data_IF_600203794641
#
_entry.id   IF_600203794641
#
_cell.length_a   1.000
_cell.length_b   1.000
_cell.length_c   1.000
_cell.angle_alpha   90.00
_cell.angle_beta   90.00
_cell.angle_gamma   90.00
#
_symmetry.space_group_name_H-M   'P 1'
#
loop_
_entity.id
_entity.type
_entity.pdbx_description
1 polymer ?
#
# COMPACT_ATOMS: atom_id res chain seq x y z
N UNK A 1 -85.23 -18.87 25.92
CA UNK A 1 -84.44 -17.83 25.43
C UNK A 1 -82.90 -18.47 26.00
N UNK A 2 -81.98 -17.94 25.72
CA UNK A 2 -80.28 -17.48 26.00
C UNK A 2 -79.00 -18.54 26.18
N UNK A 3 -78.38 -18.67 25.15
CA UNK A 3 -77.37 -19.72 25.37
C UNK A 3 -76.05 -18.84 25.79
N UNK A 4 -75.47 -19.35 26.40
CA UNK A 4 -74.55 -19.05 27.45
C UNK A 4 -73.27 -18.48 26.76
N UNK A 5 -72.30 -17.31 26.85
CA UNK A 5 -71.49 -16.68 26.58
C UNK A 5 -70.05 -17.74 26.34
N UNK A 6 -69.00 -17.82 26.07
CA UNK A 6 -67.91 -18.33 25.86
C UNK A 6 -67.00 -17.37 25.07
N UNK A 7 -65.73 -17.32 25.54
CA UNK A 7 -65.09 -15.95 25.67
C UNK A 7 -63.89 -17.27 24.62
N UNK A 8 -63.24 -16.08 23.44
CA UNK A 8 -61.88 -16.10 22.72
C UNK A 8 -60.78 -16.52 22.92
N UNK A 9 -60.18 -17.84 23.38
CA UNK A 9 -58.94 -18.26 23.49
C UNK A 9 -57.70 -17.34 22.83
N UNK A 10 -56.96 -17.06 24.00
CA UNK A 10 -55.92 -15.87 23.46
C UNK A 10 -55.05 -17.05 22.26
N UNK A 11 -54.39 -16.32 21.69
CA UNK A 11 -53.41 -17.20 20.53
C UNK A 11 -52.39 -16.57 21.14
N UNK A 12 -51.02 -17.89 21.79
CA UNK A 12 -49.36 -17.53 22.29
C UNK A 12 -49.20 -16.63 21.30
N UNK A 13 -49.01 -15.46 20.87
CA UNK A 13 -47.96 -15.02 19.98
C UNK A 13 -46.46 -15.39 20.77
N UNK A 14 -45.68 -16.60 20.10
CA UNK A 14 -44.29 -16.65 20.48
C UNK A 14 -43.86 -15.59 19.41
N UNK A 15 -42.23 -14.44 19.86
CA UNK A 15 -41.77 -13.75 19.04
C UNK A 15 -41.08 -14.30 18.33
N UNK A 16 -40.89 -13.91 16.74
CA UNK A 16 -39.35 -14.00 16.28
C UNK A 16 -38.22 -14.17 16.56
N UNK A 17 -37.42 -15.49 16.02
CA UNK A 17 -35.85 -15.52 16.68
C UNK A 17 -35.30 -14.27 16.56
N UNK A 18 -34.17 -13.76 17.27
CA UNK A 18 -33.72 -12.52 16.76
C UNK A 18 -32.51 -12.73 15.65
N UNK A 19 -32.07 -11.79 14.51
CA UNK A 19 -31.43 -11.59 13.46
C UNK A 19 -30.28 -12.56 13.72
N UNK A 20 -29.37 -12.72 13.01
CA UNK A 20 -27.79 -13.47 13.24
C UNK A 20 -26.94 -12.09 13.53
N UNK A 21 -26.10 -12.63 14.57
CA UNK A 21 -25.05 -11.54 15.07
C UNK A 21 -24.02 -11.02 13.95
N UNK A 22 -23.63 -9.96 13.50
CA UNK A 22 -22.82 -9.09 12.60
C UNK A 22 -21.21 -9.74 12.60
N UNK A 23 -20.85 -10.65 12.00
CA UNK A 23 -19.34 -11.40 11.76
C UNK A 23 -18.30 -10.53 12.08
N UNK A 24 -18.49 -9.47 12.56
CA UNK A 24 -16.84 -8.15 12.33
C UNK A 24 -16.40 -8.24 13.97
N UNK A 25 -16.48 -8.99 14.35
CA UNK A 25 -16.28 -9.82 15.98
C UNK A 25 -15.00 -11.18 16.29
N UNK A 26 -14.58 -11.47 15.46
CA UNK A 26 -13.44 -12.58 14.75
C UNK A 26 -12.44 -11.69 13.89
N UNK A 27 -12.00 -11.12 14.54
CA UNK A 27 -10.39 -10.69 14.12
C UNK A 27 -9.76 -10.77 14.80
N UNK A 28 -9.16 -11.62 15.77
CA UNK A 28 -8.04 -11.87 15.94
C UNK A 28 -7.75 -13.18 16.84
N UNK A 29 -7.07 -14.45 16.21
CA UNK A 29 -6.56 -15.61 16.52
C UNK A 29 -6.36 -16.50 15.67
N UNK A 30 -5.46 -16.60 15.30
CA UNK A 30 -4.30 -17.06 14.45
C UNK A 30 -4.80 -18.87 13.91
N UNK A 31 -4.56 -19.19 12.68
CA UNK A 31 -4.16 -19.78 11.23
C UNK A 31 -3.98 -20.96 12.80
N UNK A 32 -5.52 -21.76 11.91
CA UNK A 32 -5.58 -23.25 11.77
C UNK A 32 -7.06 -23.61 10.64
N UNK A 33 -6.90 -24.34 9.57
CA UNK A 33 -7.82 -24.14 8.60
C UNK A 33 -8.71 -25.55 9.03
N UNK A 34 -9.83 -26.05 9.63
CA UNK A 34 -10.75 -27.00 8.34
C UNK A 34 -11.74 -26.67 8.00
N UNK A 35 -11.02 -27.74 6.84
CA UNK A 35 -12.39 -27.83 5.87
C UNK A 35 -13.77 -28.38 5.89
N UNK A 36 -14.30 -27.26 6.34
CA UNK A 36 -15.88 -27.32 6.39
C UNK A 36 -16.69 -27.91 4.93
N UNK A 37 -16.82 -28.82 4.85
CA UNK A 37 -17.98 -29.33 3.86
C UNK A 37 -18.57 -29.04 4.20
N UNK A 38 -19.44 -27.91 3.31
CA UNK A 38 -20.67 -27.63 2.89
C UNK A 38 -21.85 -28.79 2.56
N UNK A 39 -21.31 -29.75 2.03
CA UNK A 39 -21.88 -30.93 1.40
C UNK A 39 -22.14 -32.21 2.41
N UNK A 40 -22.02 -32.08 4.03
CA UNK A 40 -22.12 -33.08 4.97
C UNK A 40 -23.37 -32.10 5.74
N UNK A 41 -23.87 -30.91 5.73
CA UNK A 41 -24.79 -30.34 6.14
C UNK A 41 -26.20 -30.55 5.64
N UNK A 42 -25.66 -30.41 3.58
CA UNK A 42 -26.76 -30.89 3.36
C UNK A 42 -27.32 -32.00 3.70
N UNK A 43 -26.49 -33.38 3.27
CA UNK A 43 -26.68 -34.64 3.82
C UNK A 43 -27.90 -34.94 4.85
N UNK A 44 -27.32 -34.43 6.65
CA UNK A 44 -27.77 -33.92 7.54
C UNK A 44 -29.04 -33.82 7.38
N UNK A 45 -29.70 -32.54 6.75
CA UNK A 45 -31.02 -32.28 6.59
C UNK A 45 -31.98 -33.12 5.54
N UNK A 46 -31.53 -33.39 4.65
CA UNK A 46 -32.01 -34.50 3.84
C UNK A 46 -32.13 -36.44 4.37
N UNK A 47 -31.36 -36.40 5.44
CA UNK A 47 -31.73 -37.57 6.45
C UNK A 47 -32.90 -37.62 7.19
N UNK A 48 -32.76 -35.82 7.82
CA UNK A 48 -34.02 -35.49 8.97
C UNK A 48 -34.80 -35.47 8.10
N UNK A 49 -35.35 -34.98 6.92
CA UNK A 49 -36.65 -35.24 6.39
C UNK A 49 -37.51 -36.87 5.51
N UNK A 50 -36.36 -37.59 5.08
CA UNK A 50 -36.53 -38.73 4.88
C UNK A 50 -37.13 -39.57 6.28
N UNK A 51 -36.83 -39.52 7.32
CA UNK A 51 -37.21 -40.29 8.43
C UNK A 51 -38.53 -39.59 8.82
N UNK A 52 -39.16 -38.43 8.43
CA UNK A 52 -40.27 -37.99 8.73
C UNK A 52 -41.55 -38.68 7.98
N UNK A 53 -40.94 -39.24 7.25
CA UNK A 53 -42.31 -39.52 6.29
C UNK A 53 -42.45 -41.16 6.00
N UNK A 54 -41.93 -41.69 7.36
CA UNK A 54 -42.15 -43.07 7.37
C UNK A 54 -42.68 -43.79 8.89
N UNK A 55 -43.75 -42.85 9.24
CA UNK A 55 -45.25 -43.09 10.18
C UNK A 55 -46.67 -43.40 9.73
N UNK A 56 -46.50 -44.49 9.79
CA UNK A 56 -47.91 -45.12 9.40
C UNK A 56 -49.02 -44.22 10.06
N UNK A 57 -50.57 -44.21 10.13
CA UNK A 57 -51.30 -43.79 10.62
C UNK A 57 -51.81 -44.40 11.20
N UNK A 58 -52.40 -45.54 12.01
CA UNK A 58 -53.23 -46.19 12.52
C UNK A 58 -54.73 -45.34 12.14
N UNK A 59 -55.68 -46.85 12.01
CA UNK A 59 -56.76 -46.60 11.39
C UNK A 59 -57.80 -45.57 12.41
N UNK A 60 -58.21 -44.81 11.88
CA UNK A 60 -59.65 -43.91 12.10
C UNK A 60 -60.51 -43.49 10.79
N UNK A 61 -61.71 -43.67 11.00
CA UNK A 61 -62.73 -43.41 9.89
C UNK A 61 -63.26 -42.19 9.91
N UNK A 62 -63.01 -41.52 8.86
CA UNK A 62 -63.44 -40.21 9.01
C UNK A 62 -63.37 -39.40 7.95
N UNK A 63 -63.95 -39.14 6.86
CA UNK A 63 -63.72 -38.66 5.31
C UNK A 63 -63.44 -37.40 5.75
N UNK A 64 -62.08 -37.43 5.78
CA UNK A 64 -61.39 -35.74 6.07
C UNK A 64 -60.90 -35.68 4.57
N UNK A 65 -61.09 -34.65 3.41
CA UNK A 65 -60.88 -34.29 2.18
C UNK A 65 -59.76 -34.07 2.59
N UNK A 66 -58.26 -34.50 1.37
CA UNK A 66 -56.93 -34.13 1.68
C UNK A 66 -56.97 -32.94 0.73
N UNK A 67 -56.82 -31.60 1.27
CA UNK A 67 -56.87 -30.58 0.33
C UNK A 67 -55.71 -30.58 -0.56
N UNK A 68 -54.27 -31.57 -0.61
CA UNK A 68 -53.43 -32.08 -1.29
C UNK A 68 -53.81 -32.17 -2.49
N UNK A 69 -55.22 -32.96 -2.87
CA UNK A 69 -55.77 -33.58 -3.96
C UNK A 69 -56.21 -32.32 -5.54
N UNK A 70 -56.60 -31.62 -4.50
CA UNK A 70 -57.54 -30.34 -5.40
C UNK A 70 -56.11 -29.27 -5.84
N UNK A 71 -55.06 -29.57 -5.96
CA UNK A 71 -54.34 -28.88 -7.08
C UNK A 71 -53.70 -27.49 -6.21
N UNK A 72 -54.51 -26.95 -5.22
CA UNK A 72 -54.95 -25.66 -4.51
C UNK A 72 -53.38 -25.06 -4.44
N UNK A 73 -52.77 -25.83 -3.87
CA UNK A 73 -51.21 -25.07 -3.22
C UNK A 73 -50.24 -24.73 -4.85
N UNK A 74 -50.80 -24.06 -5.54
CA UNK A 74 -50.23 -23.16 -6.81
C UNK A 74 -50.43 -21.46 -5.71
N UNK A 75 -49.17 -21.56 -4.40
CA UNK A 75 -48.61 -20.00 -4.25
C UNK A 75 -47.88 -19.77 -5.38
N UNK A 76 -48.52 -18.73 -6.21
CA UNK A 76 -47.95 -17.76 -7.02
C UNK A 76 -46.72 -17.72 -6.17
N UNK A 77 -45.59 -18.27 -6.56
CA UNK A 77 -44.26 -17.66 -6.29
C UNK A 77 -44.17 -16.44 -7.12
N UNK A 78 -43.68 -15.42 -6.26
CA UNK A 78 -43.81 -14.08 -7.36
C UNK A 78 -42.47 -13.78 -7.46
N UNK A 79 -41.94 -12.98 -8.27
CA UNK A 79 -40.86 -12.87 -8.83
C UNK A 79 -39.59 -12.92 -7.96
N UNK A 80 -38.61 -13.44 -8.25
CA UNK A 80 -37.42 -13.42 -6.90
C UNK A 80 -36.80 -12.04 -7.13
N UNK A 81 -36.76 -12.06 -5.17
CA UNK A 81 -36.21 -10.53 -5.41
C UNK A 81 -34.95 -9.75 -6.09
N UNK A 82 -34.36 -8.65 -6.42
CA UNK A 82 -33.21 -8.31 -6.90
C UNK A 82 -32.24 -8.52 -6.09
N UNK A 83 -30.96 -9.16 -6.95
CA UNK A 83 -30.12 -9.32 -6.39
C UNK A 83 -29.14 -7.92 -5.77
N UNK A 84 -28.47 -8.15 -4.46
CA UNK A 84 -28.05 -6.70 -3.84
C UNK A 84 -27.05 -6.18 -4.86
N UNK A 85 -26.95 -5.05 -4.78
CA UNK A 85 -25.85 -4.57 -5.32
C UNK A 85 -24.50 -4.56 -5.12
N UNK A 86 -23.59 -4.84 -5.67
CA UNK A 86 -22.13 -4.85 -4.82
C UNK A 86 -21.94 -3.77 -4.52
N UNK A 87 -21.09 -3.66 -3.27
CA UNK A 87 -20.49 -2.01 -2.74
C UNK A 87 -19.33 -2.07 -3.10
N UNK A 88 -19.25 -0.83 -3.33
CA UNK A 88 -17.62 -0.89 -3.64
C UNK A 88 -16.70 -0.39 -2.74
N UNK A 89 -15.43 -1.43 -2.36
CA UNK A 89 -14.80 -1.78 -1.13
C UNK A 89 -14.05 0.75 -1.12
N UNK A 90 -14.18 0.40 0.60
CA UNK A 90 -13.65 2.05 0.71
C UNK A 90 -11.90 1.36 1.26
N UNK A 91 -11.14 2.31 -0.04
CA UNK A 91 -9.81 1.97 0.64
C UNK A 91 -9.47 3.49 1.92
N UNK A 92 -8.46 2.80 2.30
CA UNK A 92 -7.94 3.84 3.77
C UNK A 92 -6.54 4.69 2.63
N UNK A 93 -7.46 5.78 2.25
CA UNK A 93 -6.79 6.85 1.73
C UNK A 93 -5.71 7.44 2.65
N UNK A 94 -4.45 7.37 2.43
CA UNK A 94 -3.98 8.79 3.24
C UNK A 94 -4.30 10.02 2.52
N UNK A 95 -3.96 11.37 3.20
CA UNK A 95 -4.41 12.44 3.09
C UNK A 95 -3.29 12.81 1.67
N UNK A 96 -3.90 12.73 0.78
CA UNK A 96 -3.08 13.43 -0.41
C UNK A 96 -2.83 14.66 -0.43
N UNK A 97 -3.51 15.75 0.41
CA UNK A 97 -3.37 17.03 0.61
C UNK A 97 -1.65 16.72 1.72
N UNK A 98 -1.29 15.65 2.94
CA UNK A 98 -0.42 15.43 3.42
C UNK A 98 0.82 14.97 2.69
N UNK A 99 0.90 13.97 1.50
CA UNK A 99 1.83 14.00 0.78
C UNK A 99 2.34 14.95 -0.27
N UNK A 100 1.44 15.69 -0.54
CA UNK A 100 1.70 16.67 -1.31
C UNK A 100 2.47 18.21 -0.35
N UNK A 101 2.20 18.44 0.64
CA UNK A 101 2.47 19.29 1.64
C UNK A 101 4.07 18.98 1.90
N UNK A 102 3.78 17.62 2.39
CA UNK A 102 5.53 16.86 2.69
C UNK A 102 6.58 17.14 1.60
N UNK A 103 6.07 17.34 -0.14
CA UNK A 103 6.67 16.88 -1.19
C UNK A 103 6.94 18.69 -0.85
N UNK A 104 6.16 19.44 -0.87
CA UNK A 104 6.26 20.82 -1.23
C UNK A 104 6.94 21.36 0.12
N UNK A 105 7.54 21.01 0.89
CA UNK A 105 8.76 21.21 2.29
C UNK A 105 9.68 20.45 2.14
N UNK A 106 9.63 19.67 1.61
CA UNK A 106 11.10 18.73 0.81
C UNK A 106 11.97 19.56 -0.15
N UNK A 107 10.98 20.38 -1.15
CA UNK A 107 11.82 20.86 -2.29
C UNK A 107 12.48 22.57 -1.59
N UNK A 108 11.88 23.22 -0.21
CA UNK A 108 12.05 24.70 0.47
C UNK A 108 13.00 24.26 0.83
N UNK A 109 13.46 22.98 1.50
CA UNK A 109 14.44 22.27 2.46
C UNK A 109 15.90 21.75 1.50
N UNK A 110 15.60 21.64 0.55
CA UNK A 110 16.49 21.27 -0.71
C UNK A 110 16.76 22.48 -0.96
N UNK A 111 15.95 23.18 -1.64
CA UNK A 111 16.89 24.59 -2.08
C UNK A 111 17.67 25.68 -0.68
N UNK A 112 17.27 25.27 0.25
CA UNK A 112 17.99 25.65 1.74
C UNK A 112 20.01 24.93 1.83
N UNK A 113 19.25 23.61 1.53
CA UNK A 113 20.50 23.22 1.63
C UNK A 113 21.56 23.31 0.67
N UNK A 114 20.81 23.76 -0.90
CA UNK A 114 21.79 23.94 -1.81
C UNK A 114 22.41 25.61 -1.53
N UNK A 115 22.01 26.48 -1.40
CA UNK A 115 22.12 27.79 -0.37
C UNK A 115 23.19 27.87 0.05
N UNK A 116 23.30 27.07 1.04
CA UNK A 116 24.27 26.34 2.33
C UNK A 116 25.35 25.73 2.02
N UNK A 117 25.38 25.21 0.69
CA UNK A 117 26.24 24.25 0.18
C UNK A 117 26.83 25.28 -0.41
N UNK A 118 26.42 25.98 -1.43
CA UNK A 118 27.49 27.04 -2.01
C UNK A 118 28.27 28.10 -1.08
N UNK A 119 27.84 28.82 0.01
CA UNK A 119 28.50 29.63 0.57
C UNK A 119 29.37 28.28 1.49
N UNK A 120 29.38 27.69 1.61
CA UNK A 120 30.33 26.23 2.40
C UNK A 120 31.32 26.11 1.21
N UNK A 121 31.26 25.54 0.23
CA UNK A 121 32.15 25.81 -0.71
C UNK A 121 33.30 26.64 -1.09
N UNK A 122 32.70 27.76 -0.99
CA UNK A 122 32.84 28.99 -0.91
C UNK A 122 34.35 29.44 -0.22
N UNK A 123 33.84 29.13 1.09
CA UNK A 123 34.75 29.12 2.47
C UNK A 123 35.54 27.95 2.62
N UNK A 124 35.59 26.83 1.92
CA UNK A 124 36.37 25.95 1.71
C UNK A 124 37.52 26.17 0.90
N UNK A 125 37.05 26.51 -0.51
CA UNK A 125 37.98 27.48 -1.58
C UNK A 125 38.80 28.69 -1.03
N UNK A 126 37.76 29.75 -0.55
CA UNK A 126 38.98 30.52 0.17
C UNK A 126 40.03 30.30 1.43
N UNK A 127 39.76 29.28 2.50
CA UNK A 127 40.46 28.63 3.31
C UNK A 127 41.66 27.86 2.42
N UNK A 128 41.09 26.98 1.63
CA UNK A 128 42.32 26.15 0.95
C UNK A 128 43.46 27.17 0.11
N UNK A 129 42.69 28.42 -0.46
CA UNK A 129 43.69 29.49 -1.50
C UNK A 129 44.57 30.27 -0.36
N UNK A 130 43.78 30.69 0.65
CA UNK A 130 44.45 32.35 1.44
C UNK A 130 45.06 31.37 3.09
N UNK A 131 45.81 30.47 2.98
CA UNK A 131 45.54 29.92 4.62
C UNK A 131 46.85 31.02 5.28
N UNK A 132 47.31 32.00 5.32
CA UNK A 132 48.14 32.32 6.02
C UNK A 132 47.28 33.95 6.55
N UNK A 133 45.81 34.16 5.65
CA UNK A 133 45.33 35.64 6.52
C UNK A 133 44.44 35.25 7.48
N UNK A 134 44.29 34.21 8.42
CA UNK A 134 43.80 34.16 9.61
C UNK A 134 44.32 34.45 10.35
N UNK A 135 44.85 35.74 11.15
CA UNK A 135 45.38 36.13 12.46
C UNK A 135 44.71 37.20 12.60
N UNK A 136 43.69 37.01 13.31
CA UNK A 136 43.12 38.31 13.92
C UNK A 136 41.15 38.22 14.51
N UNK A 137 40.25 36.99 14.04
CA UNK A 137 39.00 37.07 14.35
C UNK A 137 38.93 35.99 14.61
N UNK A 138 38.33 35.59 16.28
CA UNK A 138 37.96 33.92 16.67
C UNK A 138 36.92 33.98 16.55
N UNK A 139 36.12 34.05 15.19
CA UNK A 139 35.27 33.13 15.19
C UNK A 139 35.41 32.02 14.12
N UNK A 140 36.50 32.19 13.11
CA UNK A 140 36.92 31.39 12.20
C UNK A 140 37.55 30.63 12.30
N UNK A 141 37.59 29.99 13.36
CA UNK A 141 38.74 28.57 13.75
C UNK A 141 38.48 27.26 13.57
N UNK A 142 37.29 27.35 12.15
CA UNK A 142 37.44 25.80 11.65
C UNK A 142 38.54 25.59 10.63
N UNK A 143 39.05 24.50 11.10
CA UNK A 143 39.76 24.20 9.93
C UNK A 143 39.42 23.88 8.60
N UNK A 144 40.18 23.35 7.55
CA UNK A 144 39.82 23.09 6.11
C UNK A 144 38.78 21.53 5.74
N UNK A 145 39.74 20.93 7.13
CA UNK A 145 38.77 19.61 7.16
C UNK A 145 37.75 19.50 7.43
N UNK A 146 37.15 20.42 8.81
CA UNK A 146 36.00 20.79 9.53
C UNK A 146 34.99 21.02 8.35
N UNK A 147 35.31 21.85 7.79
CA UNK A 147 34.42 22.57 6.84
C UNK A 147 33.97 21.54 5.64
N UNK A 148 34.95 20.42 5.56
CA UNK A 148 34.62 19.33 4.40
C UNK A 148 33.98 18.38 5.08
N UNK A 149 34.14 18.21 6.03
CA UNK A 149 33.18 17.34 7.05
C UNK A 149 31.87 17.68 7.31
N UNK A 150 31.39 19.84 7.50
CA UNK A 150 30.18 19.74 7.07
C UNK A 150 29.51 19.69 5.82
N UNK A 151 30.37 19.78 5.37
CA UNK A 151 29.91 19.65 3.06
C UNK A 151 29.63 18.18 2.89
N UNK A 152 30.11 16.87 3.81
CA UNK A 152 29.82 16.09 3.61
C UNK A 152 28.19 15.90 4.60
N UNK A 153 27.81 16.26 5.70
CA UNK A 153 27.11 16.36 6.46
C UNK A 153 25.79 16.82 5.63
N UNK A 154 26.47 17.91 5.28
CA UNK A 154 25.01 18.56 3.86
C UNK A 154 24.71 17.46 2.78
N UNK A 155 25.52 17.05 2.28
CA UNK A 155 25.13 16.27 1.10
C UNK A 155 24.61 14.64 1.20
N UNK A 156 24.67 14.84 2.74
CA UNK A 156 23.79 13.24 3.29
C UNK A 156 22.25 13.55 4.06
N UNK A 157 22.42 15.18 4.21
CA UNK A 157 21.07 15.28 4.65
C UNK A 157 20.22 15.40 3.06
N UNK A 158 20.78 16.43 2.21
CA UNK A 158 20.10 16.44 0.68
C UNK A 158 20.03 15.25 0.17
N UNK A 159 20.69 13.80 0.61
CA UNK A 159 20.52 13.32 -0.25
C UNK A 159 19.17 12.20 0.80
N UNK A 160 18.91 12.16 2.11
CA UNK A 160 17.93 11.95 2.46
C UNK A 160 16.94 12.18 2.17
N UNK A 161 16.52 13.65 2.01
CA UNK A 161 16.08 14.18 1.40
C UNK A 161 15.02 13.90 0.08
N UNK A 162 16.14 13.71 -0.52
CA UNK A 162 15.83 12.72 -2.20
C UNK A 162 15.08 11.26 -2.09
N UNK A 163 15.84 10.20 -1.40
CA UNK A 163 15.10 8.65 -0.82
C UNK A 163 13.82 9.28 -0.12
N UNK A 164 13.65 10.10 0.60
CA UNK A 164 12.24 10.59 1.08
C UNK A 164 11.41 11.02 -0.32
N UNK A 165 11.50 11.85 -0.72
CA UNK A 165 11.03 12.55 -1.93
C UNK A 165 10.14 11.27 -3.13
N UNK A 166 11.32 10.55 -3.18
CA UNK A 166 10.71 9.28 -3.78
C UNK A 166 10.64 8.03 -3.66
N UNK A 167 10.25 7.66 -2.23
CA UNK A 167 9.06 6.75 -1.41
C UNK A 167 7.73 7.75 -1.21
N UNK A 168 7.62 9.08 -1.17
CA UNK A 168 6.21 9.49 -1.28
C UNK A 168 5.85 9.82 -2.92
N UNK A 169 6.84 9.55 -4.12
CA UNK A 169 5.94 9.57 -5.26
C UNK A 169 5.94 8.37 -5.28
N UNK A 170 6.37 7.09 -4.56
CA UNK A 170 6.10 5.97 -5.06
C UNK A 170 4.74 5.45 -4.13
N UNK A 171 4.69 6.43 -2.64
CA UNK A 171 3.57 6.20 -2.02
C UNK A 171 2.36 6.78 -2.94
N UNK A 172 2.26 7.59 -3.42
CA UNK A 172 1.68 8.65 -4.48
C UNK A 172 0.96 7.45 -5.39
N UNK A 173 1.81 7.23 -6.09
CA UNK A 173 1.67 5.71 -7.07
C UNK A 173 0.54 4.57 -6.81
N UNK A 174 1.45 4.01 -5.90
CA UNK A 174 0.76 3.07 -4.99
C UNK A 174 -0.95 3.53 -4.96
N UNK A 175 -0.88 4.44 -3.88
CA UNK A 175 -2.61 4.84 -3.75
C UNK A 175 -3.81 5.23 -4.94
N UNK A 176 -3.04 5.85 -5.98
CA UNK A 176 -3.87 5.93 -7.55
C UNK A 176 -4.22 4.49 -7.96
N UNK A 177 -3.17 3.40 -8.01
CA UNK A 177 -3.60 2.03 -8.52
C UNK A 177 -4.62 1.48 -6.81
N UNK A 178 -4.45 1.85 -6.19
CA UNK A 178 -5.45 1.38 -5.29
C UNK A 178 -6.90 1.64 -5.44
N UNK A 179 -6.71 3.19 -5.85
CA UNK A 179 -8.39 3.59 -6.22
C UNK A 179 -8.70 2.75 -7.51
N UNK A 180 -7.87 2.74 -8.56
CA UNK A 180 -8.21 1.98 -9.47
C UNK A 180 -8.47 0.86 -9.80
N UNK A 181 -8.09 -0.01 -8.39
CA UNK A 181 -7.98 -1.34 -8.38
C UNK A 181 -9.66 -1.47 -7.61
N UNK A 182 -10.36 -0.47 -6.60
CA UNK A 182 -11.53 -0.68 -6.35
C UNK A 182 -12.54 -0.42 -7.38
N UNK A 183 -12.25 0.67 -8.16
CA UNK A 183 -13.28 0.69 -8.89
C UNK A 183 -13.29 0.01 -10.51
N UNK A 184 -12.04 -0.61 -10.62
CA UNK A 184 -12.18 -2.09 -11.75
C UNK A 184 -13.16 -3.05 -10.98
N UNK A 185 -12.90 -3.79 -9.67
CA UNK A 185 -13.47 -4.54 -9.38
C UNK A 185 -14.70 -4.36 -9.01
N UNK A 186 -15.31 -3.40 -8.36
CA UNK A 186 -16.57 -2.75 -8.60
C UNK A 186 -17.17 -3.00 -9.81
N UNK A 187 -16.36 -2.20 -11.21
CA UNK A 187 -17.47 -2.87 -12.69
C UNK A 187 -17.32 -4.32 -12.59
N UNK A 188 -16.59 -5.02 -12.40
CA UNK A 188 -16.08 -7.07 -12.39
C UNK A 188 -17.38 -7.18 -11.33
N UNK A 189 -17.98 -6.71 -10.57
CA UNK A 189 -18.94 -7.29 -9.43
C UNK A 189 -20.05 -6.71 -10.04
N UNK A 190 -20.03 -5.81 -11.05
CA UNK A 190 -21.14 -5.47 -11.41
C UNK A 190 -21.65 -6.16 -12.55
N UNK A 191 -20.78 -6.44 -13.59
CA UNK A 191 -21.21 -7.49 -14.72
C UNK A 191 -21.17 -8.82 -14.12
N UNK A 192 -20.86 -9.75 -12.99
CA UNK A 192 -20.87 -10.84 -12.53
C UNK A 192 -22.67 -10.34 -12.07
N UNK A 193 -23.21 -9.61 -11.34
CA UNK A 193 -24.47 -9.77 -11.35
C UNK A 193 -25.52 -10.49 -12.24
N UNK A 194 -25.40 -10.31 -13.97
CA UNK A 194 -25.98 -10.58 -15.06
C UNK A 194 -25.72 -12.04 -14.63
N UNK A 195 -26.67 -13.44 -14.99
CA UNK A 195 -25.86 -14.10 -15.42
C UNK A 195 -26.20 -14.66 -16.47
N UNK A 196 -24.67 -15.61 -16.37
CA UNK A 196 -24.59 -16.14 -18.11
C UNK A 196 -25.19 -16.42 -18.99
N UNK A 197 -26.26 -16.59 -18.80
CA UNK A 197 -27.72 -17.11 -19.54
C UNK A 197 -28.00 -15.88 -20.53
N UNK A 198 -28.17 -14.96 -19.39
CA UNK A 198 -28.68 -13.37 -20.36
C UNK A 198 -26.95 -12.70 -20.47
N UNK A 199 -26.08 -13.08 -20.10
CA UNK A 199 -24.48 -11.97 -20.68
C UNK A 199 -24.47 -12.09 -22.42
N UNK A 200 -24.23 -10.75 -22.71
CA UNK A 200 -23.95 -10.63 -23.97
C UNK A 200 -22.18 -10.95 -24.43
N UNK A 201 -21.79 -11.09 -25.63
CA UNK A 201 -20.66 -11.42 -25.87
C UNK A 201 -19.50 -9.81 -25.82
N UNK A 202 -20.43 -8.74 -25.35
CA UNK A 202 -19.54 -7.16 -25.30
C UNK A 202 -19.50 -7.40 -23.65
N UNK A 203 -20.64 -7.81 -22.79
CA UNK A 203 -20.17 -7.71 -21.32
C UNK A 203 -18.89 -8.78 -21.06
N UNK A 204 -18.89 -10.36 -21.60
CA UNK A 204 -17.90 -11.09 -21.44
C UNK A 204 -16.49 -10.28 -21.99
N UNK A 205 -16.50 -9.95 -23.20
CA UNK A 205 -15.33 -9.03 -23.74
C UNK A 205 -15.16 -8.06 -22.93
N UNK A 206 -15.96 -7.35 -21.98
CA UNK A 206 -15.28 -5.94 -20.84
C UNK A 206 -15.20 -6.76 -19.65
N UNK A 207 -15.94 -8.08 -19.18
CA UNK A 207 -15.23 -8.47 -17.81
C UNK A 207 -13.57 -8.65 -18.19
N UNK A 208 -13.42 -9.94 -18.97
CA UNK A 208 -12.29 -10.18 -19.61
C UNK A 208 -11.27 -8.94 -19.40
N UNK A 209 -11.55 -7.79 -20.30
CA UNK A 209 -10.53 -7.08 -20.28
C UNK A 209 -10.33 -6.16 -19.03
N UNK A 210 -11.13 -5.73 -17.75
CA UNK A 210 -11.29 -5.64 -16.91
C UNK A 210 -10.81 -6.09 -16.13
N UNK A 211 -10.49 -8.00 -16.03
CA UNK A 211 -9.96 -9.05 -15.37
C UNK A 211 -8.21 -8.89 -16.23
N UNK A 212 -8.54 -9.00 -16.78
CA UNK A 212 -6.32 -8.01 -17.44
C UNK A 212 -5.54 -6.88 -16.84
N UNK A 213 -6.71 -5.46 -16.71
CA UNK A 213 -6.54 -5.07 -16.02
C UNK A 213 -5.96 -4.86 -14.68
N UNK A 214 -7.12 -5.71 -14.01
CA UNK A 214 -6.64 -5.70 -12.92
C UNK A 214 -5.67 -6.68 -12.18
N UNK A 215 -5.13 -7.36 -12.71
CA UNK A 215 -3.72 -8.11 -13.12
C UNK A 215 -2.75 -7.25 -13.19
N UNK A 216 -2.77 -6.28 -14.46
CA UNK A 216 -1.47 -5.22 -14.56
C UNK A 216 -1.45 -4.63 -13.38
N UNK A 217 -2.69 -4.16 -12.62
CA UNK A 217 -2.20 -3.53 -11.56
C UNK A 217 -2.35 -3.82 -10.33
N UNK A 218 -2.21 -5.07 -10.14
CA UNK A 218 -1.64 -5.83 -9.01
C UNK A 218 0.03 -5.96 -8.97
N UNK A 219 -0.02 -6.86 -10.57
CA UNK A 219 1.59 -6.05 -10.72
C UNK A 219 2.34 -5.17 -10.67
N UNK A 220 1.60 -4.32 -11.18
CA UNK A 220 2.37 -2.74 -10.63
C UNK A 220 2.53 -2.30 -9.59
N UNK A 221 1.42 -2.31 -8.39
CA UNK A 221 2.03 -2.59 -7.26
C UNK A 221 3.24 -3.85 -6.65
N UNK A 222 3.16 -4.76 -6.94
CA UNK A 222 3.97 -5.65 -6.62
C UNK A 222 5.20 -5.13 -6.84
N UNK A 223 5.58 -4.31 -7.86
CA UNK A 223 7.06 -3.54 -8.39
C UNK A 223 7.07 -2.39 -7.69
N UNK A 224 6.19 -1.79 -7.09
CA UNK A 224 6.32 -1.15 -6.08
C UNK A 224 6.96 -1.33 -4.48
N UNK A 225 5.99 -2.32 -4.56
CA UNK A 225 6.52 -3.18 -3.27
C UNK A 225 8.00 -3.67 -3.39
N UNK A 226 8.65 -4.04 -4.38
CA UNK A 226 9.90 -4.41 -4.70
C UNK A 226 11.27 -3.59 -4.60
N UNK A 227 11.09 -2.35 -5.58
CA UNK A 227 11.00 -0.89 -5.65
C UNK A 227 11.95 -1.05 -4.37
N UNK A 228 10.70 -0.60 -3.08
CA UNK A 228 10.65 0.17 -1.46
C UNK A 228 11.84 -1.35 -1.28
N UNK A 229 11.13 -2.11 -1.32
CA UNK A 229 12.63 -3.01 -0.55
C UNK A 229 13.83 -2.98 -0.93
N UNK A 230 14.14 -3.23 -2.37
CA UNK A 230 15.69 -2.83 -2.93
C UNK A 230 15.94 -1.44 -2.86
N UNK A 231 15.71 -0.47 -2.14
CA UNK A 231 15.63 0.74 -1.97
C UNK A 231 16.51 0.37 -0.41
N UNK A 232 15.91 0.21 0.44
CA UNK A 232 15.46 -0.14 2.13
C UNK A 232 17.12 -1.08 1.97
N UNK A 233 17.24 -1.71 1.14
CA UNK A 233 18.62 -2.65 1.04
C UNK A 233 19.48 -2.15 0.82
N UNK A 234 19.57 -0.82 -0.33
CA UNK A 234 20.78 -0.35 -0.82
C UNK A 234 20.82 0.40 0.47
N UNK A 235 20.03 0.89 0.59
CA UNK A 235 20.50 2.51 1.72
C UNK A 235 21.07 2.14 2.95
N UNK A 236 20.96 1.03 4.07
CA UNK A 236 21.34 0.44 4.82
C UNK A 236 22.85 0.35 4.63
N UNK A 237 23.24 -0.92 3.70
CA UNK A 237 24.37 -0.87 2.52
C UNK A 237 25.29 0.51 2.65
N UNK A 238 24.88 1.24 2.14
CA UNK A 238 25.08 3.04 1.92
C UNK A 238 25.98 3.41 3.29
N UNK A 239 24.63 3.64 4.30
CA UNK A 239 24.47 4.03 5.72
C UNK A 239 25.90 3.36 6.51
N UNK A 240 25.97 1.97 6.42
CA UNK A 240 26.85 1.26 6.74
C UNK A 240 28.43 2.11 6.00
N UNK A 241 28.42 1.82 5.17
CA UNK A 241 29.62 1.83 4.72
C UNK A 241 29.65 3.62 4.59
N UNK A 242 28.73 4.41 4.50
CA UNK A 242 29.49 5.85 5.23
C UNK A 242 29.85 6.00 6.58
N UNK A 243 28.95 5.94 7.52
CA UNK A 243 29.37 5.53 8.86
C UNK A 243 30.61 4.83 9.27
N UNK A 244 31.07 3.72 8.43
CA UNK A 244 32.34 3.22 8.52
C UNK A 244 33.51 3.80 8.20
N UNK A 245 33.06 4.67 6.91
CA UNK A 245 34.15 6.07 6.67
C UNK A 245 34.72 7.24 7.51
N UNK A 246 33.16 7.57 8.11
CA UNK A 246 33.39 8.56 9.14
C UNK A 246 34.04 8.28 10.23
N UNK A 247 33.91 6.88 10.70
CA UNK A 247 34.67 6.03 11.91
C UNK A 247 35.96 6.28 12.06
N UNK A 248 36.43 6.10 10.77
CA UNK A 248 37.69 5.73 10.36
C UNK A 248 38.21 6.67 10.23
N UNK A 249 37.53 8.11 9.36
CA UNK A 249 38.39 9.35 9.84
C UNK A 249 38.14 9.99 11.10
N UNK A 250 37.43 9.40 11.93
CA UNK A 250 37.37 10.21 13.33
C UNK A 250 38.56 9.66 14.27
N UNK A 251 38.87 8.64 13.62
CA UNK A 251 39.49 8.06 14.42
C UNK A 251 40.83 8.29 13.87
N UNK A 252 41.15 8.06 12.61
CA UNK A 252 42.58 8.98 12.14
C UNK A 252 42.94 10.06 13.13
N UNK A 253 41.97 11.76 12.59
CA UNK A 253 42.35 12.53 13.57
C UNK A 253 42.97 12.69 14.73
N UNK A 254 41.78 11.75 15.75
CA UNK A 254 42.31 11.15 17.32
C UNK A 254 43.70 11.26 17.06
N UNK A 255 43.79 10.12 16.32
CA UNK A 255 45.77 9.79 16.17
C UNK A 255 46.79 10.59 16.02
N UNK A 256 46.25 11.03 15.13
CA UNK A 256 47.22 12.32 14.68
C UNK A 256 47.36 13.17 15.85
N UNK A 257 46.09 14.00 16.71
CA UNK A 257 46.39 15.04 17.69
C UNK A 257 46.96 14.17 18.83
N UNK A 258 46.80 12.78 18.93
CA UNK A 258 47.85 11.93 20.09
C UNK A 258 49.05 11.71 19.73
N UNK A 259 49.59 11.97 19.03
CA UNK A 259 51.27 11.78 18.08
C UNK A 259 51.95 13.38 18.53
N UNK A 260 51.32 14.16 18.51
CA UNK A 260 52.20 15.56 18.63
C UNK A 260 52.22 15.88 20.25
N UNK A 261 51.71 15.21 21.06
CA UNK A 261 52.19 15.09 22.42
C UNK A 261 52.91 14.54 23.34
N UNK A 262 54.02 13.50 22.18
CA UNK A 262 55.14 12.56 22.38
C UNK A 262 56.02 12.14 21.65
N UNK A 263 56.69 13.39 21.12
CA UNK A 263 57.80 13.23 20.39
C UNK A 263 59.35 12.51 21.79
N UNK A 264 59.01 11.33 22.43
CA UNK A 264 60.57 11.10 22.55
C UNK A 264 60.93 9.55 21.88
N UNK A 265 61.88 9.15 21.12
CA UNK A 265 62.41 7.87 20.86
C UNK A 265 61.46 7.13 19.47
N UNK A 266 61.93 7.29 18.04
CA UNK A 266 62.44 5.55 17.72
C UNK A 266 61.33 4.81 17.29
N UNK A 267 61.60 4.62 16.32
CA UNK A 267 61.30 2.90 15.22
C UNK A 267 60.41 2.77 14.15
N UNK A 268 60.24 2.89 13.18
CA UNK A 268 59.89 2.53 11.47
C UNK A 268 59.10 1.26 11.73
N UNK A 269 57.76 1.41 11.85
CA UNK A 269 57.12 0.10 10.97
C UNK A 269 56.02 0.76 9.48
N UNK A 270 56.66 -0.26 8.41
CA UNK A 270 56.54 0.09 7.33
C UNK A 270 54.78 -0.52 7.66
N UNK A 271 54.05 0.29 7.14
CA UNK A 271 52.48 -0.13 7.16
C UNK A 271 51.95 0.13 4.98
N UNK A 272 51.78 -0.82 4.88
CA UNK A 272 51.21 -1.13 3.31
C UNK A 272 50.44 -0.65 3.03
N UNK A 273 50.78 0.29 1.76
CA UNK A 273 49.67 0.71 0.98
C UNK A 273 48.67 -0.37 0.28
N UNK A 274 47.10 -0.03 0.73
CA UNK A 274 45.96 -1.02 0.25
C UNK A 274 45.91 0.25 -0.51
N UNK A 275 45.37 -0.80 -2.06
CA UNK A 275 45.53 -0.18 -3.54
C UNK A 275 43.47 -0.13 -3.21
N UNK A 276 42.98 1.97 -3.15
CA UNK A 276 41.48 1.65 -3.33
C UNK A 276 41.28 0.66 -4.98
N UNK A 277 40.49 -0.06 -5.22
CA UNK A 277 39.99 -0.30 -6.64
C UNK A 277 39.11 0.69 -6.95
N UNK A 278 38.62 1.15 -7.92
CA UNK A 278 37.50 2.08 -7.94
C UNK A 278 37.21 1.61 -9.56
N UNK A 279 35.67 1.73 -9.43
CA UNK A 279 34.84 2.31 -10.50
C UNK A 279 34.60 0.85 -11.62
N UNK A 280 33.41 -0.08 -11.45
CA UNK A 280 32.75 -0.33 -12.26
C UNK A 280 31.07 -0.37 -12.24
N UNK A 281 30.53 -0.10 -11.48
CA UNK A 281 29.06 -0.05 -11.07
C UNK A 281 27.85 0.73 -11.85
N UNK A 282 28.75 2.14 -11.73
CA UNK A 282 27.91 3.24 -12.48
C UNK A 282 27.60 3.21 -13.82
N UNK A 283 28.21 2.24 -14.74
CA UNK A 283 27.87 1.75 -16.01
C UNK A 283 26.36 0.90 -16.60
N UNK A 284 26.00 0.31 -15.08
CA UNK A 284 24.67 -0.39 -15.18
C UNK A 284 23.24 0.16 -14.64
N UNK A 285 23.69 1.25 -13.44
CA UNK A 285 22.60 2.20 -13.40
C UNK A 285 21.94 3.50 -14.46
N UNK A 286 22.93 3.69 -14.80
CA UNK A 286 22.36 4.73 -16.36
C UNK A 286 21.32 3.88 -17.27
N UNK A 287 21.35 2.79 -16.90
CA UNK A 287 20.24 1.83 -18.28
C UNK A 287 19.17 1.31 -17.36
N UNK A 288 19.10 1.72 -16.08
CA UNK A 288 17.56 1.64 -15.20
C UNK A 288 16.63 2.43 -15.64
N UNK A 289 17.65 3.58 -14.98
CA UNK A 289 16.91 5.28 -14.85
C UNK A 289 16.52 5.79 -16.16
N UNK A 290 16.91 5.26 -17.21
CA UNK A 290 16.27 5.56 -18.50
C UNK A 290 15.03 5.01 -19.25
N UNK A 291 15.26 3.80 -18.57
CA UNK A 291 13.81 2.99 -18.93
C UNK A 291 12.53 3.60 -18.27
N UNK A 292 12.44 4.26 -17.35
CA UNK A 292 11.38 5.22 -16.70
C UNK A 292 11.06 6.04 -16.67
N UNK A 293 11.99 6.92 -17.22
CA UNK A 293 11.78 8.59 -17.47
C UNK A 293 10.62 8.80 -18.67
N UNK A 294 10.26 8.16 -19.49
CA UNK A 294 9.65 8.38 -20.62
C UNK A 294 8.38 7.66 -21.37
N UNK A 295 7.91 6.87 -20.45
CA UNK A 295 6.69 6.12 -20.71
C UNK A 295 5.45 6.81 -20.23
N UNK A 296 5.61 7.61 -19.27
CA UNK A 296 4.40 7.98 -18.69
C UNK A 296 4.21 9.54 -18.46
N UNK A 297 3.83 9.82 -19.78
CA UNK A 297 3.35 11.31 -20.29
C UNK A 297 1.73 11.55 -20.09
N UNK A 298 1.61 11.91 -18.59
CA UNK A 298 0.31 12.46 -18.41
C UNK A 298 -0.72 12.88 -19.55
N UNK A 299 -1.48 12.04 -20.21
CA UNK A 299 -2.09 12.44 -21.31
C UNK A 299 -4.12 13.09 -20.68
N UNK A 300 -3.66 13.06 -19.45
CA UNK A 300 -5.33 13.52 -18.81
C UNK A 300 -4.85 15.04 -18.56
N UNK A 301 -4.15 15.33 -17.99
CA UNK A 301 -3.85 16.24 -17.89
C UNK A 301 -3.59 17.85 -18.73
N UNK A 302 -2.90 17.21 -20.21
CA UNK A 302 -2.84 17.89 -21.29
C UNK A 302 -4.35 17.92 -21.91
N UNK A 303 -4.99 17.36 -21.94
CA UNK A 303 -6.78 17.30 -22.44
C UNK A 303 -7.51 18.30 -21.39
N UNK A 304 -7.19 18.42 -20.14
CA UNK A 304 -7.68 19.64 -19.44
C UNK A 304 -7.19 20.89 -19.83
N UNK A 305 -5.88 21.33 -20.27
CA UNK A 305 -5.04 22.50 -20.70
C UNK A 305 -5.80 22.92 -21.82
N UNK A 306 -6.33 21.61 -22.95
CA UNK A 306 -6.72 22.41 -23.84
C UNK A 306 -8.17 22.16 -24.44
N UNK A 307 -8.71 21.78 -23.59
CA UNK A 307 -10.10 22.06 -23.50
C UNK A 307 -10.63 23.98 -22.63
N UNK A 308 -9.37 24.39 -22.04
CA UNK A 308 -9.25 25.48 -21.44
C UNK A 308 -9.13 26.73 -22.08
N UNK A 309 -8.11 25.95 -23.45
CA UNK A 309 -7.58 27.40 -24.32
C UNK A 309 -8.65 27.53 -25.49
N UNK A 310 -10.02 26.91 -25.39
CA UNK A 310 -11.05 26.62 -26.28
C UNK A 310 -11.83 27.83 -25.88
N UNK A 311 -12.14 29.28 -25.13
CA UNK A 311 -13.12 29.82 -25.20
C UNK A 311 -12.44 31.44 -24.65
N UNK A 312 -11.98 31.52 -25.77
CA UNK A 312 -11.66 33.46 -25.71
C UNK A 312 -11.67 33.75 -26.83
N UNK A 313 -12.25 34.25 -27.56
CA UNK A 313 -13.11 34.85 -28.90
C UNK A 313 -11.98 34.47 -30.47
#
# INVERSE_FOLDING_TARGET
DSPIRTTPRHRKLKPAPPPPLPTSLLANLTLESPHISWEDEKISKNQSNKSKQSRSPEENDFPYQDKSTQGKWKRKKGPAPARPIPQRRKIKVMSMKDVKMELDEIEVQQQGLEKQGVRLEQLIRDRCENPDRNDGDQNITMDAEELVLELFALVNEKNELFRRQAELMLLKRQQRLEEEHADIEYQIRCLMLQPEATKTDFDKQREEALIQRLVEIVERRSEIVECLEMDRKREVEEDKSINHHMGLFAAKSKMDLTKDEGETSQKSHKSKKLKIKGISLDKHLRKIHKKDADKDVDETEVKLKRQNKKKWF
#
